data_IF_864929989817
#
_entry.id   IF_864929989817
#
_cell.length_a   1.000
_cell.length_b   1.000
_cell.length_c   1.000
_cell.angle_alpha   90.00
_cell.angle_beta   90.00
_cell.angle_gamma   90.00
#
_symmetry.space_group_name_H-M   'P 1'
#
loop_
_entity.id
_entity.type
_entity.pdbx_description
1 polymer ?
#
# COMPACT_ATOMS: atom_id res chain seq x y z
N UNK A 1 2.04 -14.19 -16.61
CA UNK A 1 2.43 -13.36 -14.97
C UNK A 1 1.45 -13.03 -14.48
N UNK A 2 0.66 -13.43 -14.05
CA UNK A 2 -0.27 -12.83 -12.79
C UNK A 2 0.09 -11.95 -10.88
N UNK A 3 -0.68 -10.84 -10.75
CA UNK A 3 -0.53 -10.84 -9.42
C UNK A 3 -0.10 -11.34 -8.70
N UNK A 4 -0.89 -12.48 -8.57
CA UNK A 4 -0.72 -13.92 -7.42
C UNK A 4 0.57 -14.35 -7.59
N UNK A 5 1.11 -14.77 -8.68
CA UNK A 5 2.12 -15.13 -9.18
C UNK A 5 3.06 -14.57 -8.43
N UNK A 6 3.27 -13.63 -8.42
CA UNK A 6 4.32 -11.97 -8.39
C UNK A 6 4.23 -12.20 -6.92
N UNK A 7 3.39 -12.46 -5.86
CA UNK A 7 3.16 -12.43 -4.58
C UNK A 7 4.02 -13.47 -3.72
N UNK A 8 3.48 -14.69 -4.52
CA UNK A 8 3.90 -16.32 -3.81
C UNK A 8 5.19 -16.16 -4.60
N UNK A 9 5.92 -15.34 -5.27
CA UNK A 9 7.20 -15.34 -5.43
C UNK A 9 8.04 -14.34 -4.75
N UNK A 10 7.23 -13.69 -4.30
CA UNK A 10 8.26 -12.48 -3.48
C UNK A 10 7.89 -12.95 -1.94
N UNK A 11 6.82 -13.63 -1.89
CA UNK A 11 6.30 -14.29 -0.55
C UNK A 11 5.56 -13.53 0.38
N UNK A 12 4.77 -12.89 -0.44
CA UNK A 12 3.67 -12.00 0.36
C UNK A 12 2.59 -12.60 0.59
N UNK A 13 2.37 -12.31 1.74
CA UNK A 13 0.97 -12.44 2.03
C UNK A 13 -0.08 -11.28 2.10
N UNK A 14 -1.50 -11.84 2.26
CA UNK A 14 -2.38 -10.48 1.88
C UNK A 14 -2.18 -9.34 3.65
N UNK A 15 -1.87 -9.94 4.72
CA UNK A 15 -1.40 -9.35 5.52
C UNK A 15 -0.33 -8.64 5.88
N UNK A 16 1.08 -8.93 4.94
CA UNK A 16 2.32 -7.77 4.48
C UNK A 16 1.61 -6.97 3.50
N UNK A 17 1.02 -7.00 2.91
CA UNK A 17 0.09 -6.05 1.73
C UNK A 17 -0.15 -5.20 2.46
N UNK A 18 -1.34 -5.28 3.68
CA UNK A 18 -1.78 -4.59 4.34
C UNK A 18 -1.26 -4.15 5.03
N UNK A 19 -0.09 -4.50 5.75
CA UNK A 19 0.93 -3.92 6.71
C UNK A 19 1.94 -2.58 5.61
N UNK A 20 2.35 -2.80 4.62
CA UNK A 20 2.81 -1.89 3.87
C UNK A 20 2.02 -0.90 3.47
N UNK A 21 1.28 -1.01 3.12
CA UNK A 21 -0.06 -0.03 2.73
C UNK A 21 -0.41 1.15 3.69
N UNK A 22 -0.87 0.01 4.90
CA UNK A 22 -0.57 1.01 6.06
C UNK A 22 -0.09 2.09 6.88
N UNK A 23 1.55 1.59 6.02
CA UNK A 23 2.66 2.21 6.67
C UNK A 23 2.77 3.36 5.65
N UNK A 24 2.88 3.53 4.20
CA UNK A 24 2.62 4.67 3.65
C UNK A 24 1.23 5.02 3.92
N UNK A 25 -0.12 5.30 4.15
CA UNK A 25 -0.75 5.84 4.59
C UNK A 25 -0.74 6.46 6.26
N UNK A 26 0.24 6.34 6.90
CA UNK A 26 0.54 6.37 8.20
C UNK A 26 1.48 7.74 7.64
N UNK A 27 2.17 7.49 6.69
CA UNK A 27 3.68 9.06 6.20
C UNK A 27 2.70 9.78 5.73
N UNK A 28 1.84 9.52 5.19
CA UNK A 28 0.99 10.54 4.78
C UNK A 28 0.12 10.80 5.56
N UNK A 29 -0.21 10.42 6.60
CA UNK A 29 -0.92 11.26 8.32
C UNK A 29 -0.12 12.03 8.58
N UNK A 30 1.04 11.39 9.03
CA UNK A 30 2.62 12.02 9.36
C UNK A 30 2.98 13.36 8.58
N UNK A 31 3.10 13.38 7.50
CA UNK A 31 3.46 14.65 6.23
C UNK A 31 2.24 15.32 6.50
N UNK A 32 1.29 14.97 6.66
CA UNK A 32 0.16 16.39 6.22
C UNK A 32 0.02 17.10 8.22
N UNK A 33 0.35 16.20 9.31
CA UNK A 33 0.56 16.70 10.19
C UNK A 33 1.55 17.74 10.53
N UNK A 34 2.61 17.31 9.78
CA UNK A 34 3.68 18.55 9.54
C UNK A 34 3.69 19.69 8.57
N UNK A 35 2.75 19.73 7.97
CA UNK A 35 2.64 20.92 6.52
C UNK A 35 1.04 21.50 6.97
N UNK A 36 0.35 20.85 7.61
CA UNK A 36 -0.84 21.79 7.72
C UNK A 36 -1.17 21.48 9.10
N UNK A 37 -0.47 20.97 10.18
CA UNK A 37 -1.11 20.78 11.40
C UNK A 37 -2.09 20.01 11.80
N UNK A 38 -2.65 20.07 13.27
CA UNK A 38 -3.47 19.51 13.74
C UNK A 38 -5.06 19.69 13.34
N UNK A 39 -5.39 20.73 13.11
CA UNK A 39 -6.30 20.76 12.24
C UNK A 39 -6.68 21.03 10.84
N UNK A 40 -5.36 21.14 10.17
CA UNK A 40 -5.60 19.88 8.37
C UNK A 40 -5.43 18.51 8.94
N UNK A 41 -5.20 18.12 9.51
CA UNK A 41 -5.11 16.52 10.05
C UNK A 41 -6.38 16.34 10.28
N UNK A 42 -7.19 16.88 11.03
CA UNK A 42 -8.47 16.75 11.64
C UNK A 42 -9.89 16.94 10.58
N UNK A 43 -9.55 17.90 9.45
CA UNK A 43 -10.49 17.86 8.31
C UNK A 43 -10.18 16.63 7.39
N UNK A 44 -8.75 16.08 7.04
CA UNK A 44 -8.83 15.12 6.35
C UNK A 44 -9.31 14.15 6.64
N UNK A 45 -8.60 13.82 8.10
CA UNK A 45 -9.83 12.68 8.86
C UNK A 45 -11.44 12.91 8.80
N UNK A 46 -11.99 13.75 9.51
CA UNK A 46 -13.45 13.89 9.19
C UNK A 46 -14.23 14.03 8.03
N UNK A 47 -13.35 14.43 7.07
CA UNK A 47 -13.69 13.88 5.44
C UNK A 47 -14.23 12.80 4.76
N UNK A 48 -14.14 11.66 6.26
CA UNK A 48 -13.59 10.15 5.65
C UNK A 48 -13.56 9.32 5.05
N UNK A 49 -12.47 10.52 4.13
CA UNK A 49 -11.93 9.45 2.66
C UNK A 49 -10.76 8.49 3.58
N UNK A 50 -10.05 8.92 4.67
CA UNK A 50 -9.09 8.24 5.50
C UNK A 50 -9.83 6.63 5.78
N UNK A 51 -11.00 6.83 6.19
CA UNK A 51 -11.41 5.35 6.47
C UNK A 51 -12.13 4.49 4.76
N UNK A 52 -12.49 5.21 3.91
CA UNK A 52 -12.55 4.65 2.74
C UNK A 52 -11.21 4.43 2.32
N UNK A 53 -10.18 5.02 2.49
CA UNK A 53 -8.93 4.71 1.94
C UNK A 53 -8.32 3.41 2.92
N UNK A 54 -8.56 3.06 3.25
CA UNK A 54 -8.34 1.74 4.65
C UNK A 54 -9.52 0.64 4.49
N UNK A 55 -10.67 0.82 3.88
CA UNK A 55 -11.42 -0.10 3.81
C UNK A 55 -10.70 -1.11 2.35
N UNK A 56 -10.64 -2.61 2.50
CA UNK A 56 -10.94 -3.49 1.63
C UNK A 56 -9.43 -2.81 1.06
N UNK A 57 -8.76 -2.50 1.38
CA UNK A 57 -7.51 -1.46 0.76
C UNK A 57 -6.51 -2.80 -0.49
N UNK A 58 -6.07 -3.37 0.67
CA UNK A 58 -5.40 -4.68 -0.06
C UNK A 58 -6.15 -4.94 -1.03
N UNK A 59 -7.26 -5.63 -1.62
CA UNK A 59 -7.97 -6.24 -2.20
C UNK A 59 -8.16 -5.40 -3.37
N UNK A 60 -8.54 -4.27 -3.41
CA UNK A 60 -8.43 -3.29 -4.11
C UNK A 60 -7.16 -2.65 -4.84
N UNK A 61 -5.86 -2.70 -3.86
CA UNK A 61 -4.68 -2.81 -4.61
C UNK A 61 -4.18 -3.75 -5.24
N UNK A 62 -4.21 -5.03 -5.10
CA UNK A 62 -4.53 -6.20 -5.84
C UNK A 62 -5.16 -6.38 -7.16
N UNK A 63 -5.90 -5.72 -6.73
CA UNK A 63 -7.15 -5.92 -8.41
C UNK A 63 -6.67 -5.16 -9.21
N UNK A 64 -5.97 -3.79 -9.03
CA UNK A 64 -5.57 -2.63 -9.81
C UNK A 64 -4.36 -3.07 -10.64
N UNK A 65 -3.23 -3.64 -9.75
CA UNK A 65 -2.56 -3.83 -9.79
C UNK A 65 -2.13 -5.26 -10.14
N UNK A 66 -3.26 -6.20 -10.79
CA UNK A 66 -3.45 -7.03 -11.76
C UNK A 66 -4.31 -6.59 -12.88
N UNK A 67 -4.88 -5.82 -12.78
CA UNK A 67 -6.35 -5.52 -13.67
C UNK A 67 -5.08 -4.21 -14.82
N UNK A 68 -4.29 -3.61 -14.10
CA UNK A 68 -2.82 -3.10 -15.02
C UNK A 68 -1.35 -3.78 -15.59
N UNK A 69 -1.26 -4.64 -15.04
CA UNK A 69 -0.59 -6.01 -15.21
C UNK A 69 -1.17 -6.85 -16.42
N UNK A 70 -2.39 -7.45 -16.47
CA UNK A 70 -2.92 -8.32 -17.52
C UNK A 70 -3.22 -6.95 -18.78
N UNK A 71 -3.28 -6.15 -18.51
CA UNK A 71 -3.78 -4.79 -19.85
C UNK A 71 -1.99 -4.48 -20.45
N UNK A 72 -0.63 -4.90 -20.10
CA UNK A 72 0.01 -4.59 -20.52
C UNK A 72 0.22 -2.83 -19.81
N UNK A 73 -0.38 -2.08 -19.02
CA UNK A 73 -0.52 -0.82 -18.84
C UNK A 73 0.83 -0.58 -17.94
N UNK A 74 0.86 -1.90 -17.03
CA UNK A 74 2.11 -1.51 -15.47
C UNK A 74 3.46 -2.19 -16.51
N UNK A 75 4.30 -1.54 -16.09
CA UNK A 75 5.81 -1.61 -16.24
C UNK A 75 5.26 -3.06 -15.19
N UNK A 76 6.15 -4.17 -15.48
CA UNK A 76 6.50 -5.46 -14.54
C UNK A 76 7.68 -5.05 -13.35
N UNK A 77 8.67 -4.49 -14.16
CA UNK A 77 10.13 -3.73 -13.35
C UNK A 77 9.35 -3.17 -11.95
N UNK A 78 8.25 -1.97 -12.34
CA UNK A 78 8.05 -0.99 -11.74
C UNK A 78 7.39 -1.53 -10.40
N UNK A 79 6.51 -2.55 -10.71
CA UNK A 79 5.65 -3.88 -10.00
C UNK A 79 6.26 -4.10 -8.67
N UNK A 80 7.69 -4.78 -9.62
CA UNK A 80 8.69 -5.28 -8.80
C UNK A 80 9.16 -4.67 -7.84
N UNK A 81 9.86 -3.66 -8.45
CA UNK A 81 10.33 -2.49 -7.36
C UNK A 81 9.45 -2.29 -6.13
N UNK A 82 8.08 -1.99 -6.05
CA UNK A 82 6.60 -2.07 -5.41
C UNK A 82 7.10 -3.22 -4.58
N UNK A 83 6.79 -4.37 -4.64
CA UNK A 83 6.90 -5.92 -3.85
C UNK A 83 8.20 -5.70 -3.28
N UNK A 84 9.60 -5.35 -3.67
CA UNK A 84 10.47 -5.17 -3.06
C UNK A 84 10.31 -4.74 -1.34
N UNK A 85 9.90 -3.57 -1.82
CA UNK A 85 9.37 -2.70 -0.86
C UNK A 85 8.88 -3.15 0.33
N UNK A 86 7.63 -3.63 -0.11
CA UNK A 86 6.48 -4.13 0.47
C UNK A 86 7.73 -5.97 1.31
N UNK A 87 8.44 -6.19 1.10
CA UNK A 87 9.10 -7.30 1.27
C UNK A 87 9.98 -6.62 2.43
N UNK A 88 10.58 -5.28 2.67
CA UNK A 88 11.72 -4.31 3.32
C UNK A 88 10.86 -4.40 4.34
N UNK A 89 10.11 -4.03 4.59
CA UNK A 89 8.59 -3.30 5.49
C UNK A 89 7.99 -4.82 5.78
N UNK A 90 7.69 -5.60 5.33
CA UNK A 90 7.63 -7.01 6.21
C UNK A 90 8.64 -7.39 7.31
N UNK A 91 10.14 -7.57 6.67
CA UNK A 91 11.15 -7.50 7.21
C UNK A 91 11.16 -6.98 8.76
N UNK A 92 10.98 -5.56 8.42
CA UNK A 92 11.24 -4.30 9.37
C UNK A 92 9.94 -4.64 10.62
N UNK A 93 8.83 -5.01 10.17
CA UNK A 93 7.75 -5.56 11.05
C UNK A 93 8.16 -6.54 12.20
N UNK A 94 9.04 -7.29 11.60
CA UNK A 94 9.21 -8.85 13.00
C UNK A 94 10.40 -8.08 13.63
N UNK A 95 10.85 -7.14 13.40
CA UNK A 95 12.06 -6.77 14.73
C UNK A 95 11.43 -5.76 15.71
N UNK A 96 9.86 -5.58 15.53
CA UNK A 96 8.63 -5.15 16.40
C UNK A 96 8.20 -6.13 17.82
#
# INVERSE_FOLDING_TARGET
MTIHELLDEYNLATDDIRWSLCLRITESIVHNLENEGSEGLTRKLWSGNTGDELYDMEERWTRDRGDRLNRAILDEGHLRDELSQMVLDKINRRQL
#
